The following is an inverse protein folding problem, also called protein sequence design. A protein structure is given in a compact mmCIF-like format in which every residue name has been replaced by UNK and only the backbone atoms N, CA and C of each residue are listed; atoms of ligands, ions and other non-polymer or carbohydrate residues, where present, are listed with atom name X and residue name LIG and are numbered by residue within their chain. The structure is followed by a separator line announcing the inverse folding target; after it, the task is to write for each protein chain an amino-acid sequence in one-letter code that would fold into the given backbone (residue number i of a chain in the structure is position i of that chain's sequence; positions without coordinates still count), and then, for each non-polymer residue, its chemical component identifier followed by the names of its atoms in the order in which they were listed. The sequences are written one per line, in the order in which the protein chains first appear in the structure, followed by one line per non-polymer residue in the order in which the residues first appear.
data_IF_789549886011
#
_entry.id   IF_789549886011
#
_cell.length_a   1.000
_cell.length_b   1.000
_cell.length_c   1.000
_cell.angle_alpha   90.00
_cell.angle_beta   90.00
_cell.angle_gamma   90.00
#
_symmetry.space_group_name_H-M   'P 1'
#
loop_
_entity.id
_entity.type
_entity.pdbx_description
1 polymer ?
#
# COMPACT_ATOMS: atom_id res chain seq x y z
N UNK A 1 14.78 28.23 4.03
CA UNK A 1 14.10 27.41 5.42
C UNK A 1 13.38 27.73 5.89
N UNK A 2 12.50 29.16 6.03
CA UNK A 2 11.86 29.50 5.99
C UNK A 2 10.61 30.07 4.92
N UNK A 3 9.33 29.74 4.69
CA UNK A 3 8.64 30.74 4.28
C UNK A 3 8.08 31.96 5.44
N UNK A 4 8.30 33.21 4.67
CA UNK A 4 7.15 34.27 5.79
C UNK A 4 5.99 33.81 6.14
N UNK A 5 5.11 35.21 6.62
CA UNK A 5 3.69 34.72 7.02
C UNK A 5 2.94 34.50 5.76
N UNK A 6 2.50 33.41 5.79
CA UNK A 6 1.31 32.89 3.94
C UNK A 6 0.41 31.89 4.83
N UNK A 7 -0.60 31.89 3.61
CA UNK A 7 -1.92 31.06 4.18
C UNK A 7 -1.41 29.74 4.54
N UNK A 8 -0.82 28.81 4.44
CA UNK A 8 -0.19 27.70 4.19
C UNK A 8 0.24 27.46 5.56
N UNK A 9 0.61 27.98 6.45
CA UNK A 9 1.12 28.32 7.88
C UNK A 9 -0.41 27.92 8.70
N UNK A 10 -1.75 28.18 8.52
CA UNK A 10 -2.89 27.29 8.88
C UNK A 10 -3.22 26.58 8.32
N UNK A 11 -2.96 25.60 7.02
CA UNK A 11 -3.19 24.52 6.83
C UNK A 11 -2.74 23.77 7.23
N UNK A 12 -3.12 21.61 6.74
CA UNK A 12 -2.17 21.03 6.84
C UNK A 12 -1.95 20.02 5.02
N UNK A 13 -1.20 20.22 4.82
CA UNK A 13 -1.32 19.24 3.52
C UNK A 13 -1.96 17.72 3.75
N UNK A 14 -2.56 17.12 3.12
CA UNK A 14 -3.05 15.74 3.33
C UNK A 14 -2.52 15.11 2.27
N UNK A 15 -2.51 14.01 2.12
CA UNK A 15 -2.08 12.66 0.61
C UNK A 15 -3.50 12.00 1.08
N UNK A 16 -4.09 12.21 -0.35
CA UNK A 16 -4.80 10.31 -0.43
C UNK A 16 -4.55 9.72 -1.87
N UNK A 17 -5.61 8.71 -1.64
CA UNK A 17 -4.65 7.65 -2.97
C UNK A 17 -6.22 6.75 -2.55
N UNK A 18 -6.59 6.08 -3.95
CA UNK A 18 -7.70 5.19 -3.89
C UNK A 18 -7.41 4.49 -5.11
N UNK A 19 -7.58 3.15 -5.39
CA UNK A 19 -6.77 2.35 -5.96
C UNK A 19 -8.70 1.43 -6.57
N UNK A 20 -8.55 1.73 -7.55
CA UNK A 20 -10.38 1.13 -8.27
C UNK A 20 -10.00 0.17 -9.40
N UNK A 21 -8.73 0.66 -9.99
CA UNK A 21 -8.68 -1.00 -11.53
C UNK A 21 -8.07 -2.13 -10.32
N UNK A 22 -8.57 -2.81 -10.89
CA UNK A 22 -8.37 -4.83 -10.25
C UNK A 22 -7.38 -4.86 -10.61
N UNK A 23 -6.34 -4.20 -11.91
CA UNK A 23 -5.16 -5.14 -12.39
C UNK A 23 -4.25 -4.06 -11.47
N UNK A 24 -4.55 -2.65 -11.26
CA UNK A 24 -3.44 -2.23 -10.50
C UNK A 24 -3.72 -2.69 -8.80
N UNK A 25 -4.78 -3.08 -8.41
CA UNK A 25 -4.59 -3.38 -7.01
C UNK A 25 -3.97 -4.64 -6.96
N UNK A 26 -3.75 -5.62 -8.04
CA UNK A 26 -2.96 -7.29 -8.12
C UNK A 26 -1.81 -6.27 -8.22
N UNK A 27 -1.28 -5.98 -9.15
CA UNK A 27 0.77 -5.00 -8.79
C UNK A 27 0.72 -4.83 -7.71
N UNK A 28 0.03 -3.49 -7.25
CA UNK A 28 0.54 -3.37 -6.04
C UNK A 28 0.72 -3.87 -4.90
N UNK A 29 -0.25 -5.04 -4.74
CA UNK A 29 -0.39 -6.40 -3.90
C UNK A 29 1.08 -6.96 -3.62
N UNK A 30 0.95 -7.29 -4.80
CA UNK A 30 2.56 -7.98 -5.04
C UNK A 30 3.64 -7.35 -4.87
N UNK A 31 3.73 -5.79 -4.87
CA UNK A 31 4.98 -5.09 -5.01
C UNK A 31 4.96 -4.75 -4.17
N UNK A 32 3.97 -4.21 -2.91
CA UNK A 32 3.87 -4.04 -1.46
C UNK A 32 4.76 -5.17 -0.60
N UNK A 33 3.61 -6.29 -0.89
CA UNK A 33 3.90 -7.67 -0.68
C UNK A 33 5.40 -8.24 -0.19
N UNK A 34 6.22 -7.81 -1.78
CA UNK A 34 7.35 -8.51 -1.47
C UNK A 34 8.49 -7.20 -1.23
N UNK A 35 8.45 -5.71 -1.32
CA UNK A 35 8.63 -4.94 -0.48
C UNK A 35 8.89 -4.79 0.92
N UNK A 36 7.99 -5.35 1.66
CA UNK A 36 7.47 -5.62 2.92
C UNK A 36 8.26 -6.47 3.89
N UNK A 37 8.55 -7.36 3.35
CA UNK A 37 8.91 -9.18 3.37
C UNK A 37 10.55 -8.50 3.53
N UNK A 38 11.48 -7.66 2.95
CA UNK A 38 12.53 -7.40 2.66
C UNK A 38 12.75 -6.38 4.02
N UNK A 39 11.88 -5.53 4.31
CA UNK A 39 11.54 -4.87 5.73
C UNK A 39 10.97 -5.45 6.75
N UNK A 40 11.11 -7.08 6.76
CA UNK A 40 10.69 -7.37 7.71
C UNK A 40 9.12 -7.42 8.39
N UNK A 41 8.63 -6.45 7.67
CA UNK A 41 6.94 -6.20 8.24
C UNK A 41 6.02 -7.40 7.28
N UNK A 42 5.81 -8.30 8.22
CA UNK A 42 5.08 -9.64 7.96
C UNK A 42 3.07 -8.99 7.54
N UNK A 43 3.33 -8.15 8.57
CA UNK A 43 1.58 -8.34 8.51
C UNK A 43 1.38 -6.76 7.13
N UNK A 44 2.06 -6.14 7.18
CA UNK A 44 2.16 -5.33 5.58
C UNK A 44 2.49 -6.38 4.57
N UNK A 45 3.01 -6.96 4.70
CA UNK A 45 2.84 -8.11 3.48
C UNK A 45 1.83 -9.31 2.79
N UNK A 46 1.29 -9.44 4.34
CA UNK A 46 -0.05 -10.05 3.86
C UNK A 46 -1.47 -9.28 3.69
N UNK A 47 -1.26 -8.01 3.96
CA UNK A 47 -1.94 -6.79 3.87
C UNK A 47 -2.13 -6.43 2.28
N UNK A 48 -0.43 -6.67 1.48
CA UNK A 48 -0.51 -6.90 0.04
C UNK A 48 -0.98 -8.31 -0.53
N UNK A 49 -0.61 -9.50 -0.36
CA UNK A 49 -1.37 -10.83 -0.53
C UNK A 49 -2.41 -11.04 -1.10
N UNK A 50 -3.36 -10.84 0.37
CA UNK A 50 -4.46 -11.19 0.24
C UNK A 50 -5.34 -10.12 -0.84
N UNK A 51 -4.89 -8.93 -0.81
CA UNK A 51 -4.97 -8.00 -2.08
C UNK A 51 -4.73 -9.11 -3.71
N UNK A 52 -4.06 -8.68 -3.74
CA UNK A 52 -3.46 -9.88 -5.12
C UNK A 52 -4.21 -11.12 -5.49
N UNK A 53 -4.74 -11.95 -4.25
CA UNK A 53 -5.33 -13.26 -4.43
C UNK A 53 -6.45 -12.76 -4.60
N UNK A 54 -7.25 -11.14 -3.88
CA UNK A 54 -8.53 -11.27 -4.34
C UNK A 54 -8.85 -10.58 -6.04
N UNK A 55 -7.63 -10.05 -6.42
CA UNK A 55 -7.73 -9.60 -7.46
C UNK A 55 -7.47 -10.12 -8.71
N UNK A 56 -6.44 -11.30 -8.74
CA UNK A 56 -6.17 -11.82 -9.65
C UNK A 56 -5.51 -13.42 -8.79
N UNK A 57 -6.13 -13.55 -8.15
CA UNK A 57 -6.02 -15.35 -7.93
C UNK A 57 -4.85 -16.20 -7.11
N UNK A 58 -3.87 -14.89 -6.81
CA UNK A 58 -2.43 -15.45 -6.44
C UNK A 58 -2.60 -16.13 -5.06
N UNK A 59 -1.50 -16.96 -5.03
CA UNK A 59 -1.43 -17.73 -3.57
C UNK A 59 -1.49 -17.33 -2.12
N UNK A 60 -2.27 -17.68 -1.33
CA UNK A 60 -1.58 -17.14 -0.39
C UNK A 60 -0.81 -18.30 0.47
N UNK A 61 0.49 -18.44 0.33
CA UNK A 61 1.24 -19.80 1.11
C UNK A 61 1.46 -19.95 2.64
N UNK A 62 1.06 -18.50 3.44
CA UNK A 62 0.87 -18.71 4.84
C UNK A 62 -0.74 -18.74 5.41
N UNK A 63 -1.48 -18.56 4.25
CA UNK A 63 -3.11 -19.54 4.75
C UNK A 63 -3.21 -20.92 4.41
N UNK A 64 -2.97 -21.97 5.23
CA UNK A 64 -2.72 -23.48 5.32
C UNK A 64 -3.38 -23.93 6.21
N UNK A 65 -4.55 -23.01 6.86
CA UNK A 65 -5.79 -23.70 7.37
C UNK A 65 -6.50 -23.80 5.99
#
# INVERSE_FOLDING_TARGET
YTGGLWVGKYLKTVTYQEVTDTGSQALLGRLCGRASRVELFEGHARSGDVRAAKAAGDALPWNTE
#
